data_IF_460705713793
#
_entry.id   IF_460705713793
#
_cell.length_a   1.000
_cell.length_b   1.000
_cell.length_c   1.000
_cell.angle_alpha   90.00
_cell.angle_beta   90.00
_cell.angle_gamma   90.00
#
_symmetry.space_group_name_H-M   'P 1'
#
loop_
_entity.id
_entity.type
_entity.pdbx_description
1 polymer ?
#
# COMPACT_ATOMS: atom_id res chain seq x y z
N UNK A 1 37.12 56.68 38.08
CA UNK A 1 38.08 56.14 37.78
C UNK A 1 38.13 54.69 37.11
N UNK A 2 38.41 54.78 35.76
CA UNK A 2 37.54 53.97 34.51
C UNK A 2 38.28 52.48 34.97
N UNK A 3 37.21 51.70 34.33
CA UNK A 3 37.39 50.55 33.40
C UNK A 3 36.32 50.09 33.08
N UNK A 4 36.15 49.85 31.88
CA UNK A 4 35.13 48.42 31.12
C UNK A 4 35.75 47.24 31.21
N UNK A 5 34.75 46.57 30.82
CA UNK A 5 34.71 45.34 29.97
C UNK A 5 34.34 43.92 30.31
N UNK A 6 33.67 43.12 30.59
CA UNK A 6 32.82 41.79 31.27
C UNK A 6 31.98 41.03 30.59
N UNK A 7 32.15 40.89 29.04
CA UNK A 7 31.00 40.12 28.60
C UNK A 7 30.75 39.01 28.54
N UNK A 8 29.66 38.54 28.41
CA UNK A 8 28.64 37.35 28.11
C UNK A 8 28.97 36.34 29.93
N UNK A 9 27.33 35.13 29.61
CA UNK A 9 26.98 34.44 28.91
C UNK A 9 25.78 34.01 29.68
N UNK A 10 24.33 33.43 28.72
CA UNK A 10 23.53 32.57 29.59
C UNK A 10 22.58 33.31 30.11
N UNK A 11 21.01 33.86 29.67
CA UNK A 11 20.01 32.96 30.36
C UNK A 11 19.10 32.35 29.48
N UNK A 12 18.76 31.54 29.38
CA UNK A 12 17.54 30.82 28.58
C UNK A 12 16.37 31.27 29.53
N UNK A 13 15.53 31.43 28.69
CA UNK A 13 13.82 31.77 28.84
C UNK A 13 13.01 32.54 28.34
N UNK A 14 12.03 31.92 27.48
CA UNK A 14 11.17 32.23 27.32
C UNK A 14 10.76 33.93 26.18
N UNK A 15 9.63 33.91 25.25
CA UNK A 15 8.39 33.95 25.57
C UNK A 15 7.77 33.89 23.95
N UNK A 16 6.28 34.01 23.93
CA UNK A 16 5.28 34.55 22.80
C UNK A 16 5.44 33.93 21.07
N UNK A 17 4.25 33.41 21.68
CA UNK A 17 2.91 33.45 20.36
C UNK A 17 3.03 35.09 19.73
N UNK A 18 3.46 34.80 18.30
CA UNK A 18 2.92 35.82 18.00
C UNK A 18 1.93 35.52 16.78
N UNK A 19 0.42 35.13 16.62
CA UNK A 19 -0.30 35.15 15.16
C UNK A 19 0.02 36.57 14.53
N UNK A 20 0.22 36.10 13.56
CA UNK A 20 0.40 37.38 12.27
C UNK A 20 0.87 37.36 10.93
N UNK A 21 -0.34 37.08 10.11
CA UNK A 21 -1.00 37.08 8.92
C UNK A 21 -0.76 38.48 8.71
N UNK A 22 0.44 38.93 7.55
CA UNK A 22 0.64 40.18 7.01
C UNK A 22 2.23 40.37 6.62
N UNK A 23 2.12 40.21 4.88
CA UNK A 23 1.63 40.70 4.16
C UNK A 23 2.62 40.58 2.73
N UNK A 24 2.40 40.44 1.38
CA UNK A 24 3.14 39.67 0.15
C UNK A 24 4.16 40.61 0.04
N UNK A 25 5.34 40.19 -0.69
CA UNK A 25 6.27 40.72 -1.81
C UNK A 25 7.10 41.83 -1.32
N UNK A 26 8.08 41.52 -1.38
CA UNK A 26 9.18 41.52 -2.36
C UNK A 26 10.12 41.13 -3.09
N UNK A 27 9.80 40.12 -3.69
CA UNK A 27 10.51 39.54 -4.65
C UNK A 27 11.94 39.34 -4.77
N UNK A 28 12.44 38.45 -4.71
CA UNK A 28 12.97 37.26 -5.81
C UNK A 28 14.48 37.31 -4.67
N UNK A 29 14.17 37.30 -2.77
CA UNK A 29 15.14 37.00 -1.73
C UNK A 29 15.06 35.53 -1.74
N UNK A 30 16.12 34.66 -2.51
CA UNK A 30 17.08 33.41 -2.28
C UNK A 30 15.63 32.21 -2.38
N UNK A 31 15.81 31.35 -3.88
CA UNK A 31 15.29 29.91 -3.46
C UNK A 31 16.02 28.89 -2.74
N UNK A 32 15.88 29.38 -1.87
CA UNK A 32 16.20 28.62 -0.67
C UNK A 32 15.12 27.39 0.14
N UNK A 33 13.66 27.36 -0.87
CA UNK A 33 12.78 26.24 -0.40
C UNK A 33 11.86 26.08 -0.87
N UNK A 34 12.87 25.51 -2.28
CA UNK A 34 11.89 24.78 -3.68
C UNK A 34 12.03 22.93 -3.43
N UNK A 35 11.22 22.72 -1.90
CA UNK A 35 11.25 21.22 -2.14
C UNK A 35 9.62 20.80 -2.87
N UNK A 36 9.26 21.11 -3.78
CA UNK A 36 7.92 20.66 -4.76
C UNK A 36 7.47 19.53 -4.15
N UNK A 37 7.98 18.53 -4.15
CA UNK A 37 7.66 16.81 -3.81
C UNK A 37 8.83 16.36 -4.17
N UNK A 38 9.25 15.65 -2.71
CA UNK A 38 9.91 14.19 -3.17
C UNK A 38 9.91 13.35 -1.89
N UNK A 39 9.95 12.32 -1.58
CA UNK A 39 9.75 11.06 -1.10
C UNK A 39 9.85 9.95 -1.73
N UNK A 40 10.46 9.69 -2.62
CA UNK A 40 10.52 8.25 -3.45
C UNK A 40 9.03 8.07 -3.07
N UNK A 41 8.70 8.71 -4.23
CA UNK A 41 7.01 8.25 -4.85
C UNK A 41 6.25 6.93 -4.14
N UNK A 42 5.15 7.81 -3.20
CA UNK A 42 4.10 6.68 -3.13
C UNK A 42 3.56 5.92 -4.06
N UNK A 43 3.23 5.03 -4.01
CA UNK A 43 2.65 3.70 -5.28
C UNK A 43 1.72 2.95 -4.87
N UNK A 44 1.08 2.71 -5.27
CA UNK A 44 -0.04 1.80 -5.37
C UNK A 44 0.12 1.13 -5.86
N UNK A 45 0.91 -0.57 -5.74
CA UNK A 45 1.29 -1.32 -6.32
C UNK A 45 0.01 -2.66 -6.59
N UNK A 46 -0.68 -2.47 -7.67
CA UNK A 46 -1.30 -3.17 -8.23
C UNK A 46 -0.90 -4.40 -9.17
N UNK A 47 -1.19 -5.66 -8.96
CA UNK A 47 -0.76 -7.21 -10.11
C UNK A 47 -0.90 -6.68 -11.56
N UNK A 48 -0.19 -6.63 -12.34
CA UNK A 48 -0.61 -5.98 -14.09
C UNK A 48 -1.61 -7.03 -14.59
N UNK A 49 -1.45 -8.44 -13.96
CA UNK A 49 -2.75 -9.64 -13.90
C UNK A 49 -2.76 -10.35 -12.99
N UNK A 50 -3.86 -10.87 -13.31
CA UNK A 50 -3.91 -12.20 -12.02
C UNK A 50 -3.50 -12.99 -11.81
N UNK A 51 -3.06 -13.40 -10.63
CA UNK A 51 -2.12 -14.26 -10.41
C UNK A 51 -2.95 -15.93 -10.29
N UNK A 52 -2.13 -16.50 -11.10
CA UNK A 52 -2.22 -18.29 -11.38
C UNK A 52 -3.30 -18.71 -10.37
N UNK A 53 -3.71 -18.24 -9.44
CA UNK A 53 -4.71 -19.08 -8.28
C UNK A 53 -5.27 -18.20 -8.38
N UNK A 54 -5.98 -16.68 -8.74
CA UNK A 54 -6.74 -15.96 -8.22
C UNK A 54 -8.08 -16.13 -7.68
N UNK A 55 -8.49 -15.49 -6.65
CA UNK A 55 -9.57 -15.89 -5.59
C UNK A 55 -10.84 -15.31 -6.70
N UNK A 56 -10.75 -14.33 -8.27
CA UNK A 56 -11.30 -14.17 -8.40
C UNK A 56 -11.51 -15.06 -9.57
N UNK A 57 -10.90 -15.64 -9.92
CA UNK A 57 -10.44 -16.45 -11.28
C UNK A 57 -11.51 -17.85 -11.38
N UNK A 58 -12.11 -17.81 -12.20
CA UNK A 58 -13.29 -18.96 -12.41
C UNK A 58 -12.29 -20.33 -13.10
N UNK A 59 -12.93 -21.34 -12.75
CA UNK A 59 -12.17 -22.44 -13.09
C UNK A 59 -11.60 -23.29 -11.86
N UNK A 60 -10.74 -24.17 -12.15
CA UNK A 60 -10.04 -25.40 -11.81
C UNK A 60 -8.75 -24.89 -11.15
N UNK A 61 -7.74 -24.03 -11.58
CA UNK A 61 -7.25 -22.85 -11.12
C UNK A 61 -7.54 -22.18 -9.90
N UNK A 62 -8.50 -21.71 -9.71
CA UNK A 62 -9.02 -20.89 -8.55
C UNK A 62 -8.10 -21.48 -7.13
N UNK A 63 -7.64 -20.54 -6.35
CA UNK A 63 -7.49 -20.62 -5.17
C UNK A 63 -8.96 -21.38 -4.19
N UNK A 64 -8.34 -22.95 -3.45
CA UNK A 64 -9.72 -23.71 -2.66
C UNK A 64 -10.26 -22.61 -1.59
N UNK A 65 -11.08 -21.51 -1.69
CA UNK A 65 -11.63 -21.26 -1.15
C UNK A 65 -13.00 -21.10 -0.99
N UNK A 66 -13.85 -21.54 -0.05
CA UNK A 66 -15.17 -21.30 -0.47
C UNK A 66 -15.66 -19.69 -0.60
N UNK A 67 -16.70 -19.90 -2.14
CA UNK A 67 -16.84 -18.70 -2.65
C UNK A 67 -17.92 -17.72 -2.16
N UNK A 68 -18.38 -18.33 -1.08
CA UNK A 68 -19.51 -17.19 -0.27
C UNK A 68 -18.62 -16.47 1.11
N UNK A 69 -17.32 -17.14 1.58
CA UNK A 69 -16.49 -16.51 2.09
C UNK A 69 -15.69 -14.93 1.42
N UNK A 70 -15.27 -15.51 0.28
CA UNK A 70 -14.64 -14.47 -0.97
C UNK A 70 -15.80 -13.74 -0.95
N UNK A 71 -17.29 -13.81 -1.28
CA UNK A 71 -18.23 -12.55 -1.63
C UNK A 71 -18.46 -11.97 -0.68
N UNK A 72 -18.42 -12.49 0.90
CA UNK A 72 -18.49 -11.61 2.40
C UNK A 72 -17.72 -10.81 3.04
N UNK A 73 -16.14 -11.62 2.04
CA UNK A 73 -15.12 -10.97 2.23
C UNK A 73 -15.04 -9.54 1.91
N UNK A 74 -15.22 -9.81 0.17
CA UNK A 74 -15.27 -7.89 -0.83
C UNK A 74 -16.11 -7.27 -0.24
N UNK A 75 -17.73 -7.85 0.15
CA UNK A 75 -18.27 -6.64 0.70
C UNK A 75 -17.95 -6.38 1.97
N UNK A 76 -17.39 -6.98 3.14
CA UNK A 76 -16.93 -6.01 3.96
C UNK A 76 -15.76 -5.11 3.70
N UNK A 77 -14.94 -5.21 2.61
CA UNK A 77 -14.17 -4.72 2.70
C UNK A 77 -14.44 -3.55 1.89
N UNK A 78 -14.93 -3.29 0.33
CA UNK A 78 -16.05 -2.86 -0.16
C UNK A 78 -16.50 -1.54 0.25
N UNK A 79 -17.44 -2.23 1.52
CA UNK A 79 -18.05 -1.50 2.88
C UNK A 79 -17.09 0.05 3.22
N UNK A 80 -15.82 -0.47 3.76
CA UNK A 80 -14.80 0.49 4.14
C UNK A 80 -14.35 0.36 3.37
N UNK A 81 -14.26 1.10 2.33
CA UNK A 81 -13.49 1.66 1.19
C UNK A 81 -12.33 0.98 1.01
N UNK A 82 -11.76 -0.22 1.27
CA UNK A 82 -10.88 -1.00 1.51
C UNK A 82 -10.42 -1.39 0.61
N UNK A 83 -9.55 -2.56 0.44
CA UNK A 83 -8.89 -3.48 -0.85
C UNK A 83 -8.73 -4.62 -0.46
N UNK A 84 -8.41 -5.52 -1.14
CA UNK A 84 -7.85 -6.63 -1.40
C UNK A 84 -6.22 -7.08 -1.61
N UNK A 85 -5.17 -7.48 -0.70
CA UNK A 85 -4.11 -7.63 -1.12
C UNK A 85 -4.05 -9.11 -1.81
N UNK A 86 -3.17 -8.88 -2.68
CA UNK A 86 -2.48 -10.64 -3.56
C UNK A 86 -2.32 -10.95 -2.24
N UNK A 87 -2.73 -12.37 -2.05
CA UNK A 87 -1.91 -13.35 -0.82
C UNK A 87 -0.69 -13.70 -1.81
N UNK A 88 -0.44 -14.51 -2.67
CA UNK A 88 0.49 -14.55 -3.11
C UNK A 88 2.06 -13.46 -3.00
N UNK A 89 1.54 -12.14 -2.62
CA UNK A 89 2.28 -10.94 -2.26
C UNK A 89 2.40 -10.14 -1.07
N UNK A 90 1.81 -11.43 0.02
CA UNK A 90 1.71 -10.98 1.46
C UNK A 90 2.36 -11.84 2.14
N UNK A 91 3.91 -10.88 2.75
CA UNK A 91 4.35 -11.51 3.52
C UNK A 91 4.10 -12.17 4.84
N UNK A 92 4.34 -13.68 5.33
CA UNK A 92 5.50 -14.02 4.78
C UNK A 92 5.68 -15.14 3.59
N UNK A 93 4.66 -15.16 2.70
CA UNK A 93 4.52 -16.08 1.55
C UNK A 93 5.08 -15.62 0.33
N UNK A 94 5.81 -14.63 0.16
CA UNK A 94 6.68 -14.25 -1.36
C UNK A 94 8.19 -13.52 -0.67
N UNK A 95 9.14 -14.64 -0.85
CA UNK A 95 10.62 -14.40 -1.11
C UNK A 95 10.99 -13.59 -1.78
N UNK A 96 10.19 -13.24 -2.74
CA UNK A 96 10.79 -12.79 -3.71
C UNK A 96 10.70 -11.22 -4.01
N UNK A 97 9.40 -10.33 -3.71
CA UNK A 97 9.04 -8.88 -3.77
C UNK A 97 9.10 -7.78 -2.36
N UNK A 98 9.31 -8.56 -0.95
CA UNK A 98 9.13 -8.30 0.18
C UNK A 98 7.95 -7.24 0.44
N UNK A 99 7.37 -6.71 -0.39
CA UNK A 99 6.31 -5.82 -0.88
C UNK A 99 4.82 -6.08 -1.37
N UNK A 100 3.54 -6.40 -0.09
CA UNK A 100 2.49 -6.24 -1.15
C UNK A 100 1.96 -5.60 -1.81
N UNK A 101 1.39 -6.42 -2.80
CA UNK A 101 0.33 -5.98 -4.01
C UNK A 101 -1.11 -6.04 -4.03
N UNK A 102 -1.55 -5.20 -4.88
CA UNK A 102 -3.21 -5.53 -4.56
C UNK A 102 -3.51 -6.00 -5.64
N UNK A 103 -4.58 -7.20 -5.55
CA UNK A 103 -4.84 -7.81 -6.60
C UNK A 103 -5.76 -7.64 -7.26
N UNK A 104 -5.44 -7.85 -8.88
CA UNK A 104 -5.77 -7.24 -10.03
C UNK A 104 -7.02 -7.94 -10.15
N UNK A 105 -7.74 -8.74 -9.90
CA UNK A 105 -9.27 -9.64 -9.85
C UNK A 105 -10.16 -8.21 -9.01
N UNK A 106 -9.59 -7.57 -8.05
CA UNK A 106 -10.46 -7.10 -7.06
C UNK A 106 -10.81 -5.36 -7.87
N UNK A 107 -9.09 -4.93 -7.85
CA UNK A 107 -8.84 -3.57 -8.67
C UNK A 107 -9.78 -3.46 -9.93
N UNK A 108 -10.11 -4.95 -11.18
CA UNK A 108 -10.59 -4.87 -11.94
C UNK A 108 -12.03 -4.64 -12.18
N UNK A 109 -12.41 -5.69 -10.85
CA UNK A 109 -13.65 -5.60 -10.30
C UNK A 109 -14.73 -4.32 -9.88
N UNK A 110 -13.81 -3.28 -8.40
CA UNK A 110 -14.24 -2.84 -7.86
C UNK A 110 -13.59 -1.29 -7.65
N UNK A 111 -12.25 -1.35 -8.57
CA UNK A 111 -11.26 -0.29 -8.26
C UNK A 111 -11.87 1.08 -8.69
N UNK A 112 -12.55 1.30 -9.39
CA UNK A 112 -13.76 2.89 -9.70
C UNK A 112 -14.71 3.04 -8.58
N UNK A 113 -15.03 2.06 -7.86
CA UNK A 113 -15.92 2.41 -6.88
C UNK A 113 -15.04 2.80 -5.78
N UNK A 114 -13.77 2.49 -5.44
CA UNK A 114 -13.02 3.09 -4.25
C UNK A 114 -12.27 4.34 -4.44
N UNK A 115 -12.59 5.51 -3.54
CA UNK A 115 -11.81 6.41 -3.79
C UNK A 115 -10.36 6.51 -3.76
N UNK A 116 -10.00 5.74 -3.22
CA UNK A 116 -8.19 5.93 -2.81
C UNK A 116 -7.83 5.52 -4.16
N UNK A 117 -8.06 4.58 -4.61
CA UNK A 117 -7.82 4.17 -6.52
C UNK A 117 -8.21 4.97 -7.34
N UNK A 118 -8.96 5.68 -7.16
CA UNK A 118 -9.90 6.74 -8.22
C UNK A 118 -8.28 8.02 -8.15
N UNK A 119 -8.23 8.33 -6.89
CA UNK A 119 -7.14 9.47 -6.81
C UNK A 119 -5.87 8.70 -7.16
N UNK A 120 -5.48 7.50 -7.01
CA UNK A 120 -4.02 7.12 -6.92
C UNK A 120 -4.07 7.25 -8.90
N UNK A 121 -4.94 6.49 -9.43
CA UNK A 121 -5.11 6.16 -11.09
C UNK A 121 -5.26 8.00 -11.47
N UNK A 122 -5.78 8.92 -10.83
CA UNK A 122 -6.21 10.30 -11.47
C UNK A 122 -4.42 11.01 -11.07
N UNK A 123 -4.05 10.35 -10.14
CA UNK A 123 -2.28 11.07 -9.99
C UNK A 123 -1.29 10.15 -10.93
N UNK A 124 -1.83 9.45 -11.05
CA UNK A 124 -1.11 8.49 -11.93
C UNK A 124 -0.21 7.40 -11.75
N UNK A 125 -0.46 7.61 -9.93
CA UNK A 125 0.57 6.80 -9.18
C UNK A 125 0.47 5.18 -8.66
N UNK A 126 -0.14 4.65 -10.19
CA UNK A 126 -0.49 3.13 -9.90
C UNK A 126 0.50 2.47 -10.45
N UNK A 127 1.22 1.37 -10.15
CA UNK A 127 2.48 0.79 -10.32
C UNK A 127 1.48 -0.57 -10.59
N UNK A 128 1.72 -1.28 -12.09
CA UNK A 128 1.76 -2.70 -12.14
C UNK A 128 3.02 -2.92 -11.70
N UNK A 129 2.87 -4.48 -11.27
CA UNK A 129 3.79 -5.25 -11.06
C UNK A 129 3.44 -6.94 -11.63
N UNK A 130 4.30 -7.36 -11.69
CA UNK A 130 4.21 -8.66 -12.40
C UNK A 130 3.53 -9.86 -11.19
N UNK A 131 3.36 -10.86 -11.37
CA UNK A 131 2.35 -11.97 -10.39
C UNK A 131 4.18 -12.39 -10.37
N UNK A 132 4.24 -12.62 -8.61
CA UNK A 132 4.77 -13.68 -8.63
C UNK A 132 5.13 -14.93 -9.41
N UNK A 133 6.31 -15.18 -9.29
CA UNK A 133 6.56 -16.89 -10.38
C UNK A 133 5.61 -18.09 -9.17
N UNK A 134 4.92 -18.91 -10.13
CA UNK A 134 4.09 -20.16 -9.33
C UNK A 134 5.31 -20.72 -8.79
N UNK A 135 6.72 -21.31 -9.70
CA UNK A 135 7.34 -21.95 -9.17
C UNK A 135 8.28 -21.57 -7.78
N UNK A 136 8.06 -20.27 -7.23
CA UNK A 136 8.84 -19.61 -6.32
C UNK A 136 7.68 -19.11 -5.05
N UNK A 137 6.83 -19.67 -5.08
CA UNK A 137 5.71 -19.40 -3.83
C UNK A 137 6.07 -20.46 -3.13
N UNK A 138 6.04 -20.59 -1.82
CA UNK A 138 5.73 -21.97 -1.04
C UNK A 138 4.65 -23.04 -1.27
N UNK A 139 5.27 -23.90 -1.25
CA UNK A 139 4.16 -25.36 -1.31
C UNK A 139 3.01 -24.63 -0.11
N UNK A 140 1.49 -24.61 -0.77
CA UNK A 140 0.69 -24.30 -0.23
C UNK A 140 0.71 -25.57 0.90
N UNK A 141 0.22 -24.94 2.22
CA UNK A 141 -0.55 -25.95 2.24
C UNK A 141 -2.25 -26.46 2.47
N UNK A 142 -1.98 -26.96 0.85
CA UNK A 142 -3.33 -27.91 0.46
C UNK A 142 -3.53 -28.82 1.62
N UNK A 143 -4.10 -28.66 2.28
CA UNK A 143 -4.56 -30.79 3.47
C UNK A 143 -3.65 -31.19 2.75
N UNK A 144 -3.23 -32.15 3.07
CA UNK A 144 -2.64 -33.96 2.51
C UNK A 144 -3.73 -34.21 1.82
N UNK A 145 -3.42 -34.30 0.92
CA UNK A 145 -3.84 -35.47 -0.13
C UNK A 145 -5.80 -35.34 -0.85
N UNK A 146 -5.63 -35.13 -2.20
CA UNK A 146 -6.38 -35.67 -3.32
C UNK A 146 -5.89 -36.86 -3.99
N UNK A 147 -5.02 -37.39 -3.87
CA UNK A 147 -4.68 -38.51 -4.41
C UNK A 147 -4.62 -39.84 -3.38
N UNK A 148 -5.46 -39.91 -2.65
CA UNK A 148 -6.06 -41.74 -2.38
C UNK A 148 -7.37 -41.37 -2.75
N UNK A 149 -8.12 -42.08 -3.82
CA UNK A 149 -8.36 -43.76 -3.76
C UNK A 149 -9.61 -43.89 -3.04
N UNK A 150 -10.54 -44.57 -3.56
CA UNK A 150 -11.30 -44.85 -3.06
C UNK A 150 -11.56 -45.88 -1.58
N UNK A 151 -12.65 -45.23 -0.24
CA UNK A 151 -12.79 -45.68 0.39
C UNK A 151 -14.27 -45.59 1.31
N UNK A 152 -15.22 -46.13 0.74
CA UNK A 152 -16.76 -46.16 1.35
C UNK A 152 -16.46 -45.65 3.16
N UNK A 153 -17.62 -45.11 3.34
CA UNK A 153 -17.88 -44.96 5.13
C UNK A 153 -18.95 -45.62 5.18
N UNK A 154 -19.37 -47.09 5.97
CA UNK A 154 -20.58 -47.39 6.29
C UNK A 154 -21.32 -46.67 7.26
#
# INVERSE_FOLDING_TARGET
MIHEDGQQDQVRGAERLGDGVQGGSAALGALGDLDVYDASVPEVRVLAERCFDCILRSGRERLAIDPAHIRERIATVRAKGGHIVCHNTYPPLSAETGRAAVCRGFFDAYGSENTAFRLAVGFGIVTEVAPPDPALLPPRAVGADRRRGGGQWA
#
